data_IF_432805669053
#
_entry.id   IF_432805669053
#
_cell.length_a   1.000
_cell.length_b   1.000
_cell.length_c   1.000
_cell.angle_alpha   90.00
_cell.angle_beta   90.00
_cell.angle_gamma   90.00
#
_symmetry.space_group_name_H-M   'P 1'
#
loop_
_entity.id
_entity.type
_entity.pdbx_description
1 polymer ?
#
# COMPACT_ATOMS: atom_id res chain seq x y z
N UNK A 1 -10.16 -3.16 -18.62
CA UNK A 1 -10.03 -3.02 -17.25
C UNK A 1 -9.75 -3.15 -16.37
N UNK A 2 -8.77 -2.80 -15.45
CA UNK A 2 -8.35 -3.59 -14.42
C UNK A 2 -9.19 -3.78 -13.16
N UNK A 3 -9.44 -5.22 -12.65
CA UNK A 3 -9.94 -5.00 -11.51
C UNK A 3 -8.72 -5.66 -10.31
N UNK A 4 -9.38 -5.08 -9.16
CA UNK A 4 -8.46 -5.71 -7.77
C UNK A 4 -9.59 -6.89 -7.39
N UNK A 5 -9.14 -7.83 -6.65
CA UNK A 5 -9.62 -9.29 -6.73
C UNK A 5 -10.71 -9.05 -5.51
N UNK A 6 -10.93 -8.03 -5.26
CA UNK A 6 -11.83 -8.02 -3.65
C UNK A 6 -13.73 -7.28 -3.91
N UNK A 7 -13.30 -7.17 -5.55
CA UNK A 7 -14.64 -6.33 -5.85
C UNK A 7 -15.09 -5.07 -5.42
N UNK A 8 -14.18 -4.58 -4.76
CA UNK A 8 -14.12 -3.07 -3.88
C UNK A 8 -13.97 -2.10 -4.86
N UNK A 9 -13.10 -2.41 -5.89
CA UNK A 9 -12.70 -1.22 -6.86
C UNK A 9 -13.89 -0.50 -7.86
N UNK A 10 -15.01 -0.71 -7.77
CA UNK A 10 -16.09 0.05 -8.59
C UNK A 10 -16.45 1.01 -6.98
N UNK A 11 -16.22 0.52 -5.74
CA UNK A 11 -17.04 1.32 -5.02
C UNK A 11 -16.58 2.84 -4.94
N UNK A 12 -16.89 3.79 -4.82
CA UNK A 12 -16.31 5.22 -4.23
C UNK A 12 -15.38 5.37 -3.56
N UNK A 13 -13.97 5.70 -3.63
CA UNK A 13 -13.26 6.20 -2.18
C UNK A 13 -13.83 6.75 -1.24
N UNK A 14 -13.75 6.77 0.24
CA UNK A 14 -14.20 7.36 1.56
C UNK A 14 -13.42 8.49 1.04
N UNK A 15 -13.41 9.83 1.44
CA UNK A 15 -12.81 11.05 1.83
C UNK A 15 -11.95 11.01 3.23
N UNK A 16 -11.19 9.85 3.60
CA UNK A 16 -10.71 9.42 4.96
C UNK A 16 -8.99 9.19 4.42
N UNK A 17 -8.53 9.31 5.85
CA UNK A 17 -6.83 8.39 5.43
C UNK A 17 -6.97 7.15 5.04
N UNK A 18 -7.67 6.37 4.89
CA UNK A 18 -8.01 5.03 5.16
C UNK A 18 -8.44 5.59 3.34
N UNK A 19 -9.52 5.79 2.65
CA UNK A 19 -9.69 6.02 1.38
C UNK A 19 -8.42 6.56 0.96
N UNK A 20 -7.46 7.33 1.33
CA UNK A 20 -6.31 7.90 0.55
C UNK A 20 -5.06 6.37 0.75
N UNK A 21 -5.32 5.67 1.12
CA UNK A 21 -4.38 4.45 1.45
C UNK A 21 -4.79 3.80 0.42
N UNK A 22 -6.15 3.58 0.22
CA UNK A 22 -6.88 3.01 -1.25
C UNK A 22 -6.02 3.56 -2.13
N UNK A 23 -6.41 4.63 -2.59
CA UNK A 23 -6.14 5.54 -3.89
C UNK A 23 -4.90 5.27 -3.93
N UNK A 24 -3.87 5.46 -3.55
CA UNK A 24 -2.44 4.81 -3.52
C UNK A 24 -2.43 4.02 -3.95
N UNK A 25 -2.24 2.57 -3.38
CA UNK A 25 -2.57 1.67 -3.76
C UNK A 25 -3.36 1.05 -5.05
N UNK A 26 -4.36 1.87 -5.32
CA UNK A 26 -4.74 1.77 -6.83
C UNK A 26 -3.51 2.35 -7.50
N UNK A 27 -3.68 3.31 -7.70
CA UNK A 27 -2.76 4.32 -8.55
C UNK A 27 -1.13 3.41 -9.04
N UNK A 28 -0.79 2.77 -7.86
CA UNK A 28 0.53 1.98 -7.94
C UNK A 28 0.23 0.67 -8.47
N UNK A 29 -0.82 -0.10 -8.41
CA UNK A 29 -1.15 -1.17 -9.29
C UNK A 29 -1.07 -0.50 -10.41
N UNK A 30 -1.93 0.50 -11.02
CA UNK A 30 -1.83 0.99 -12.24
C UNK A 30 -0.83 1.64 -12.98
N UNK A 31 0.49 1.83 -12.23
CA UNK A 31 1.24 2.09 -12.43
C UNK A 31 2.56 1.06 -12.88
N UNK A 32 2.63 -0.16 -12.37
CA UNK A 32 3.01 -1.59 -12.40
C UNK A 32 2.87 -2.05 -13.54
N UNK A 33 1.52 -2.01 -14.10
CA UNK A 33 0.46 -2.68 -15.34
C UNK A 33 0.89 -1.71 -16.47
N UNK A 34 0.81 -0.04 -16.39
CA UNK A 34 1.60 0.73 -17.57
C UNK A 34 2.43 1.91 -17.04
N UNK A 35 3.58 1.88 -16.78
CA UNK A 35 4.73 2.64 -16.66
C UNK A 35 4.41 4.16 -16.86
N UNK A 36 4.31 4.78 -16.11
CA UNK A 36 3.79 6.12 -16.49
C UNK A 36 2.41 6.94 -16.04
N UNK A 37 1.56 6.17 -15.85
CA UNK A 37 0.25 6.41 -15.30
C UNK A 37 -0.46 7.02 -13.66
N UNK A 38 0.49 6.83 -13.03
CA UNK A 38 0.48 7.07 -11.87
C UNK A 38 -0.08 8.70 -11.69
N UNK A 39 0.28 9.63 -12.05
CA UNK A 39 -0.41 11.22 -11.89
C UNK A 39 -1.62 10.73 -12.53
N UNK A 40 -2.31 10.19 -13.83
CA UNK A 40 -3.38 10.35 -14.29
C UNK A 40 -4.27 9.18 -13.29
N UNK A 41 -3.92 8.57 -13.15
CA UNK A 41 -4.67 7.44 -12.05
C UNK A 41 -4.49 8.01 -11.11
N UNK A 42 -4.30 8.82 -10.06
CA UNK A 42 -4.16 9.65 -9.07
C UNK A 42 -5.57 10.05 -9.01
N UNK A 43 -5.18 11.16 -10.07
CA UNK A 43 -6.03 12.50 -10.59
C UNK A 43 -7.69 11.88 -10.57
N UNK A 44 -7.59 11.01 -11.86
CA UNK A 44 -8.99 10.11 -12.05
C UNK A 44 -9.63 9.39 -10.90
N UNK A 45 -9.10 8.69 -10.42
CA UNK A 45 -10.12 7.98 -9.29
C UNK A 45 -10.00 8.94 -7.75
N UNK A 46 -9.27 10.11 -7.53
CA UNK A 46 -9.47 11.15 -7.17
C UNK A 46 -10.82 11.43 -7.36
N UNK A 47 -10.76 12.50 -8.85
CA UNK A 47 -12.19 12.78 -9.62
C UNK A 47 -13.04 12.48 -8.74
N UNK A 48 -13.18 10.85 -9.78
CA UNK A 48 -14.52 9.91 -9.07
C UNK A 48 -14.70 9.95 -8.08
N UNK A 49 -14.07 9.91 -6.92
CA UNK A 49 -14.62 9.46 -5.65
C UNK A 49 -14.94 10.77 -4.66
N UNK A 50 -14.65 12.26 -6.01
CA UNK A 50 -14.81 13.51 -5.23
C UNK A 50 -14.16 13.65 -3.81
N UNK A 51 -12.98 12.95 -3.71
CA UNK A 51 -12.11 13.40 -2.48
C UNK A 51 -11.55 14.57 -2.16
N UNK A 52 -11.22 14.78 -1.16
CA UNK A 52 -10.61 16.37 -0.77
C UNK A 52 -9.22 16.79 -0.98
N UNK A 53 -9.04 17.65 -0.87
CA UNK A 53 -7.54 17.63 -1.07
C UNK A 53 -6.09 17.36 -0.37
N UNK A 54 -7.02 17.75 0.80
CA UNK A 54 -6.16 16.77 2.13
C UNK A 54 -5.66 15.28 1.67
N UNK A 55 -6.71 14.70 1.79
CA UNK A 55 -6.32 13.13 1.64
C UNK A 55 -5.65 12.71 -0.11
N UNK A 56 -6.08 13.55 -1.09
CA UNK A 56 -5.65 13.59 -2.38
C UNK A 56 -3.90 13.91 -2.30
N UNK A 57 -3.36 15.11 -1.80
CA UNK A 57 -2.30 15.20 -1.14
C UNK A 57 -1.16 13.85 -0.33
N UNK A 58 -2.09 13.54 0.40
CA UNK A 58 -1.45 12.30 1.29
C UNK A 58 -1.65 10.96 0.74
N UNK A 59 -2.33 10.52 -0.61
CA UNK A 59 -2.07 9.43 -1.10
C UNK A 59 -1.37 9.66 -2.06
N UNK A 60 -1.04 10.92 -3.12
CA UNK A 60 0.32 11.27 -3.68
C UNK A 60 1.52 11.14 -2.98
N UNK A 61 1.31 11.73 -2.26
CA UNK A 61 2.42 11.46 -1.11
C UNK A 61 3.26 10.19 -1.13
N UNK A 62 2.03 9.10 -0.42
CA UNK A 62 2.47 8.23 -0.13
C UNK A 62 3.16 6.90 -1.56
N UNK A 63 2.40 6.98 -2.42
CA UNK A 63 2.73 6.76 -3.77
C UNK A 63 3.59 7.22 -4.25
N UNK A 64 4.33 8.70 -4.48
CA UNK A 64 5.53 8.81 -4.96
C UNK A 64 6.79 8.36 -4.55
N UNK A 65 6.35 8.46 -2.79
CA UNK A 65 7.82 8.09 -1.73
C UNK A 65 8.14 6.39 -1.89
N UNK A 66 7.11 6.09 -2.32
CA UNK A 66 6.95 4.29 -2.16
C UNK A 66 7.86 3.94 -3.51
N UNK A 67 7.55 4.83 -4.50
CA UNK A 67 8.21 4.77 -6.09
C UNK A 67 9.61 5.26 -5.48
N UNK A 68 9.95 6.50 -5.03
CA UNK A 68 11.24 6.52 -4.76
C UNK A 68 11.89 5.88 -4.20
N UNK A 69 11.80 4.74 -3.25
CA UNK A 69 12.23 4.06 -2.31
C UNK A 69 11.87 2.45 -2.72
N UNK A 70 11.74 2.64 -4.00
CA UNK A 70 11.00 1.04 -4.53
C UNK A 70 12.13 -0.24 -4.36
N UNK A 71 13.74 0.10 -4.49
CA UNK A 71 14.31 -0.93 -4.23
C UNK A 71 14.84 -1.07 -2.78
N UNK A 72 14.57 -0.32 -1.77
CA UNK A 72 15.05 -0.49 -0.25
C UNK A 72 13.83 -1.30 -0.04
N UNK A 73 12.79 -0.98 -0.63
CA UNK A 73 11.51 -1.16 -0.15
C UNK A 73 11.43 -2.68 -0.07
N UNK A 74 12.03 -2.76 -1.75
CA UNK A 74 11.67 -4.37 -1.91
C UNK A 74 12.88 -5.51 -1.42
N UNK A 75 14.09 -4.85 -1.07
CA UNK A 75 15.25 -5.34 -0.49
C UNK A 75 14.57 -5.61 1.14
N UNK A 76 14.24 -4.87 1.82
CA UNK A 76 13.72 -5.29 3.45
C UNK A 76 12.34 -6.27 3.05
N UNK A 77 11.78 -6.24 2.19
CA UNK A 77 10.20 -7.25 2.54
C UNK A 77 11.12 -8.60 1.91
N UNK A 78 12.25 -9.08 0.79
CA UNK A 78 12.73 -10.35 0.29
C UNK A 78 13.90 -10.04 1.80
N UNK A 79 14.66 -9.55 2.46
CA UNK A 79 15.00 -10.08 3.63
C UNK A 79 14.03 -10.73 4.89
N UNK A 80 12.93 -10.14 5.22
CA UNK A 80 12.00 -10.33 5.82
C UNK A 80 11.36 -11.56 5.68
N UNK A 81 11.34 -12.11 4.39
CA UNK A 81 10.46 -12.92 3.89
C UNK A 81 11.33 -14.77 3.54
N UNK A 82 11.89 -14.54 4.49
CA UNK A 82 12.98 -15.69 4.29
C UNK A 82 12.68 -16.87 4.30
N UNK A 83 11.45 -17.38 4.62
CA UNK A 83 10.86 -18.61 3.99
C UNK A 83 9.46 -18.98 2.83
N UNK A 84 9.89 -17.40 2.00
CA UNK A 84 9.28 -17.30 0.99
C UNK A 84 10.01 -17.10 -0.61
N UNK A 85 9.83 -17.91 -1.23
CA UNK A 85 10.35 -16.83 -2.89
C UNK A 85 9.78 -15.76 -3.22
N UNK A 86 10.39 -14.61 -3.88
CA UNK A 86 9.83 -13.28 -3.94
C UNK A 86 9.52 -13.63 -5.33
N UNK A 87 9.22 -14.33 -6.14
CA UNK A 87 8.46 -14.87 -6.96
C UNK A 87 6.98 -15.25 -7.04
N UNK A 88 7.32 -15.74 -5.05
CA UNK A 88 6.16 -16.53 -4.62
C UNK A 88 5.12 -15.40 -3.82
N UNK A 89 5.05 -13.88 -3.84
CA UNK A 89 4.97 -13.18 -3.50
C UNK A 89 3.72 -12.35 -3.89
N UNK A 90 2.22 -12.44 -4.14
CA UNK A 90 1.62 -11.74 -4.89
C UNK A 90 1.75 -10.74 -4.97
N UNK A 91 1.40 -9.82 -5.86
CA UNK A 91 1.47 -8.56 -6.44
C UNK A 91 0.75 -7.81 -5.46
N UNK A 92 -0.39 -7.64 -5.40
CA UNK A 92 -1.11 -6.70 -4.34
C UNK A 92 -0.74 -6.97 -3.18
N UNK A 93 0.29 -8.13 -2.51
CA UNK A 93 0.37 -8.13 -1.06
C UNK A 93 2.09 -7.95 -1.15
N UNK A 94 2.63 -7.25 -1.77
CA UNK A 94 4.03 -6.45 -2.15
C UNK A 94 3.43 -5.24 -2.04
N UNK A 95 2.91 -4.68 -3.34
CA UNK A 95 2.61 -3.57 -2.85
C UNK A 95 1.86 -2.92 -1.87
N UNK A 96 1.03 -3.54 -1.41
CA UNK A 96 0.41 -3.61 0.19
C UNK A 96 1.33 -3.09 1.14
N UNK A 97 2.70 -4.18 1.45
CA UNK A 97 4.16 -4.27 2.08
C UNK A 97 4.71 -2.74 1.69
N UNK A 98 4.72 -2.59 0.69
CA UNK A 98 5.89 -1.46 -0.09
C UNK A 98 4.77 -0.12 0.45
N UNK A 99 3.39 0.14 0.21
CA UNK A 99 2.73 0.68 0.84
C UNK A 99 3.16 1.19 2.37
N UNK A 100 2.80 0.62 3.49
CA UNK A 100 2.85 0.37 4.65
C UNK A 100 4.56 0.41 5.14
N UNK A 101 5.16 0.12 4.50
CA UNK A 101 6.59 0.35 4.93
C UNK A 101 6.54 2.12 4.39
N UNK A 102 7.07 2.64 2.92
CA UNK A 102 6.43 3.88 3.22
C UNK A 102 6.05 4.73 3.88
N UNK A 103 4.73 4.44 4.51
CA UNK A 103 4.41 5.13 5.59
C UNK A 103 4.71 5.19 6.86
N UNK A 104 5.57 3.76 7.25
CA UNK A 104 6.13 3.47 8.87
C UNK A 104 7.59 4.34 8.69
N UNK A 105 8.35 4.80 7.41
CA UNK A 105 9.63 5.08 7.28
C UNK A 105 9.57 6.14 6.89
N UNK A 106 8.89 6.72 6.24
CA UNK A 106 9.07 8.32 5.61
C UNK A 106 7.88 8.92 5.72
N UNK A 107 6.78 8.71 6.21
CA UNK A 107 5.97 9.43 6.71
C UNK A 107 5.42 9.99 8.02
N UNK A 108 5.61 11.50 8.65
CA UNK A 108 5.86 11.33 9.47
C UNK A 108 3.94 11.61 10.21
N UNK A 109 4.13 11.63 11.59
CA UNK A 109 2.85 11.96 12.45
C UNK A 109 1.89 10.94 12.55
N UNK A 110 1.88 9.66 11.85
CA UNK A 110 1.19 8.42 11.92
C UNK A 110 1.54 7.66 12.92
N UNK A 111 0.80 6.91 13.72
CA UNK A 111 1.91 5.85 14.60
C UNK A 111 1.40 4.38 14.08
N UNK A 112 2.79 3.57 13.93
CA UNK A 112 2.97 2.58 13.61
C UNK A 112 1.80 1.35 13.73
N UNK A 113 0.63 1.76 14.80
CA UNK A 113 0.37 0.32 15.26
C UNK A 113 -1.55 1.14 13.95
N UNK A 114 -1.36 2.54 13.65
CA UNK A 114 -2.16 2.64 12.93
C UNK A 114 -2.03 1.80 11.32
N UNK A 115 -0.37 2.38 10.74
CA UNK A 115 -0.33 1.79 9.47
C UNK A 115 -0.47 0.35 9.29
N UNK A 116 -0.26 -0.59 10.39
CA UNK A 116 -0.34 -1.88 10.56
C UNK A 116 -1.42 -2.36 10.16
N UNK A 117 -2.27 -1.95 10.93
CA UNK A 117 -3.66 -2.02 11.31
C UNK A 117 -4.58 -1.74 9.54
N UNK A 118 -4.22 -0.45 8.73
CA UNK A 118 -4.66 -0.17 7.58
C UNK A 118 -4.25 -1.39 7.04
N UNK A 119 -3.25 -1.34 6.64
CA UNK A 119 -2.33 -2.36 5.68
C UNK A 119 -3.09 -3.97 5.64
N UNK A 120 -3.32 -4.41 6.61
CA UNK A 120 -4.12 -5.44 7.30
C UNK A 120 -5.45 -5.74 6.71
N UNK A 121 -5.85 -4.04 6.39
CA UNK A 121 -7.22 -3.93 6.16
C UNK A 121 -7.25 -3.78 4.69
N UNK A 122 -6.18 -3.48 4.20
CA UNK A 122 -6.16 -3.23 2.39
C UNK A 122 -5.53 -4.67 2.19
N UNK A 123 -5.08 -5.69 2.82
CA UNK A 123 -4.47 -7.14 3.03
C UNK A 123 -6.35 -7.75 2.27
N UNK A 124 -7.05 -7.33 3.56
CA UNK A 124 -8.47 -8.19 3.53
C UNK A 124 -9.30 -7.98 2.29
N UNK A 125 -9.57 -6.67 1.96
CA UNK A 125 -9.93 -5.86 0.66
C UNK A 125 -9.69 -6.32 -0.44
N UNK A 126 -8.25 -6.54 -0.77
CA UNK A 126 -8.05 -6.55 -2.09
C UNK A 126 -6.92 -8.08 -1.97
N UNK A 127 -6.61 -8.96 -1.32
CA UNK A 127 -5.80 -10.02 -1.41
C UNK A 127 -6.22 -11.11 -0.98
N UNK A 128 -5.39 -12.11 -1.24
CA UNK A 128 -6.39 -13.45 -1.32
C UNK A 128 -6.52 -13.61 0.53
N UNK A 129 -7.16 -14.92 0.48
CA UNK A 129 -7.34 -15.10 2.24
C UNK A 129 -6.48 -15.17 3.07
N UNK A 130 -5.11 -15.59 3.01
CA UNK A 130 -4.21 -15.76 3.84
C UNK A 130 -3.67 -14.25 3.77
N UNK A 131 -3.45 -13.06 2.31
CA UNK A 131 -2.84 -12.07 2.39
C UNK A 131 -2.53 -11.21 4.20
N UNK A 132 -3.70 -11.15 4.42
CA UNK A 132 -3.52 -10.45 6.10
C UNK A 132 -2.70 -10.95 6.78
N UNK A 133 -2.67 -11.87 6.85
CA UNK A 133 -1.81 -13.05 8.17
C UNK A 133 -0.12 -12.56 7.63
N UNK A 134 -0.35 -13.10 6.12
CA UNK A 134 1.36 -13.02 5.43
C UNK A 134 1.88 -11.50 5.83
N UNK A 135 0.91 -10.21 5.19
CA UNK A 135 1.62 -8.59 5.74
C UNK A 135 1.61 -8.58 6.98
N UNK A 136 0.63 -9.14 7.89
CA UNK A 136 1.08 -8.86 9.36
C UNK A 136 2.38 -9.32 10.00
N UNK A 137 2.88 -11.07 9.25
CA UNK A 137 4.12 -11.20 9.64
C UNK A 137 5.14 -10.61 9.34
N UNK A 138 5.20 -10.64 7.82
CA UNK A 138 5.96 -9.27 7.09
C UNK A 138 6.39 -7.96 7.98
N UNK A 139 5.52 -7.35 8.35
CA UNK A 139 5.18 -5.79 8.76
C UNK A 139 5.84 -6.06 10.42
N UNK A 140 4.86 -7.08 10.97
CA UNK A 140 5.81 -7.26 12.32
C UNK A 140 7.47 -7.98 12.09
N UNK A 141 7.83 -8.77 11.67
CA UNK A 141 9.44 -9.14 11.92
C UNK A 141 10.23 -7.59 11.42
N UNK A 142 9.98 -6.57 10.18
CA UNK A 142 10.63 -5.57 9.89
C UNK A 142 10.67 -4.62 11.33
N UNK A 143 9.17 -4.68 11.60
CA UNK A 143 9.33 -3.31 12.85
C UNK A 143 9.86 -3.75 14.46
N UNK A 144 9.94 -5.00 14.01
CA UNK A 144 10.82 -5.66 15.58
C UNK A 144 12.30 -5.58 15.09
N UNK A 145 12.87 -5.74 14.29
CA UNK A 145 14.35 -5.86 13.18
C UNK A 145 14.61 -4.05 13.66
N UNK A 146 13.99 -3.31 13.27
CA UNK A 146 14.03 -1.79 13.53
C UNK A 146 13.75 -1.64 14.33
N UNK A 147 13.63 -1.61 15.36
CA UNK A 147 13.10 -1.43 17.15
C UNK A 147 11.92 -0.60 16.76
N UNK A 148 11.14 -0.41 15.78
CA UNK A 148 9.75 0.07 15.98
C UNK A 148 8.92 0.12 17.15
N UNK A 149 8.30 1.03 17.46
CA UNK A 149 7.19 0.91 18.59
C UNK A 149 5.88 0.87 17.94
N UNK A 150 5.28 -0.51 18.48
CA UNK A 150 3.70 -0.71 18.18
C UNK A 150 2.37 0.24 19.44
#
# INVERSE_FOLDING_TARGET
>A
TLTFGGGDDDEPLPDTRSGARRLALQALYWELASPGQLEDALRQRATAANMGTSNVEFAGQLARVCIEHGTELHDLITAAATNWHPDRIARLDGLILRLALTELLYIEGVPAKVTIHEAIELAKSYGGDKSHAFVNGILDAITRQRGLQL
#
